data_IF_617724199795
#
_entry.id   IF_617724199795
#
_cell.length_a   1.000
_cell.length_b   1.000
_cell.length_c   1.000
_cell.angle_alpha   90.00
_cell.angle_beta   90.00
_cell.angle_gamma   90.00
#
_symmetry.space_group_name_H-M   'P 1'
#
loop_
_entity.id
_entity.type
_entity.pdbx_description
1 polymer ?
#
# COMPACT_ATOMS: atom_id res chain seq x y z
N UNK A 1 -66.53 25.10 2.64
CA UNK A 1 -65.67 24.40 1.52
C UNK A 1 -64.56 25.66 1.58
N UNK A 2 -64.69 27.08 1.57
CA UNK A 2 -63.61 28.08 2.18
C UNK A 2 -62.37 27.68 2.88
N UNK A 3 -62.73 27.02 4.32
CA UNK A 3 -61.74 26.73 5.13
C UNK A 3 -61.08 24.99 4.91
N UNK A 4 -61.74 24.52 4.11
CA UNK A 4 -61.17 23.35 3.77
C UNK A 4 -59.68 23.65 2.70
N UNK A 5 -60.33 24.39 1.48
CA UNK A 5 -59.55 24.78 0.27
C UNK A 5 -58.32 25.89 1.02
N UNK A 6 -58.51 26.78 2.55
CA UNK A 6 -57.69 27.45 3.37
C UNK A 6 -56.25 26.36 3.37
N UNK A 7 -57.01 24.97 4.59
CA UNK A 7 -55.98 23.88 4.72
C UNK A 7 -55.87 23.47 3.54
N UNK A 8 -55.69 22.89 2.85
CA UNK A 8 -54.80 22.47 1.42
C UNK A 8 -54.18 23.18 0.41
N UNK A 9 -54.61 24.22 0.70
CA UNK A 9 -53.24 26.05 0.04
C UNK A 9 -52.21 25.69 1.12
N UNK A 10 -52.54 25.77 2.46
CA UNK A 10 -51.47 25.96 3.55
C UNK A 10 -50.93 24.34 3.51
N UNK A 11 -51.16 23.34 3.33
CA UNK A 11 -50.57 22.11 3.49
C UNK A 11 -49.55 22.00 1.93
N UNK A 12 -50.05 22.63 0.99
CA UNK A 12 -49.34 22.30 -0.03
C UNK A 12 -48.05 23.35 -0.07
N UNK A 13 -48.33 24.19 0.28
CA UNK A 13 -47.58 25.84 0.71
C UNK A 13 -46.09 24.87 1.91
N UNK A 14 -46.25 24.16 2.70
CA UNK A 14 -45.48 23.65 3.62
C UNK A 14 -44.43 22.61 2.91
N UNK A 15 -45.83 21.09 2.49
CA UNK A 15 -45.34 20.84 1.21
C UNK A 15 -43.99 21.50 0.42
N UNK A 16 -43.92 22.35 -0.35
CA UNK A 16 -43.39 23.18 -1.23
C UNK A 16 -41.79 23.51 -0.83
N UNK A 17 -42.36 23.99 1.12
CA UNK A 17 -41.16 24.96 1.48
C UNK A 17 -40.15 23.17 1.98
N UNK A 18 -40.79 22.17 2.47
CA UNK A 18 -40.17 20.85 2.78
C UNK A 18 -39.25 20.38 1.62
N UNK A 19 -39.97 20.25 0.37
CA UNK A 19 -39.38 20.18 -1.02
C UNK A 19 -37.53 21.22 -1.32
N UNK A 20 -38.22 22.18 -1.20
CA UNK A 20 -37.11 23.27 -1.15
C UNK A 20 -35.68 22.93 -0.60
N UNK A 21 -35.94 22.84 0.94
CA UNK A 21 -34.88 23.19 2.17
C UNK A 21 -34.12 21.50 1.44
N UNK A 22 -34.82 20.31 1.20
CA UNK A 22 -34.25 19.01 1.27
C UNK A 22 -33.48 19.13 -0.34
N UNK A 23 -33.91 19.63 -1.04
CA UNK A 23 -32.92 20.08 -2.23
C UNK A 23 -31.87 20.52 -2.13
N UNK A 24 -31.79 22.24 -1.36
CA UNK A 24 -30.90 23.25 -1.33
C UNK A 24 -29.90 22.10 0.13
N UNK A 25 -30.54 21.51 1.00
CA UNK A 25 -29.58 20.76 1.81
C UNK A 25 -28.89 19.59 1.27
N UNK A 26 -29.60 18.93 0.23
CA UNK A 26 -28.39 17.54 -0.15
C UNK A 26 -27.55 18.86 -1.14
N UNK A 27 -27.64 19.34 -2.39
CA UNK A 27 -26.88 19.81 -2.73
C UNK A 27 -25.49 21.11 -2.06
N UNK A 28 -26.25 21.44 -1.26
CA UNK A 28 -24.73 21.70 -1.03
C UNK A 28 -23.84 20.56 0.52
N UNK A 29 -24.65 19.63 0.81
CA UNK A 29 -23.89 18.19 1.19
C UNK A 29 -22.92 17.95 0.30
N UNK A 30 -23.51 17.70 -0.84
CA UNK A 30 -22.66 17.12 -1.98
C UNK A 30 -21.46 17.68 -2.41
N UNK A 31 -21.93 19.07 -2.71
CA UNK A 31 -20.90 20.08 -2.65
C UNK A 31 -19.39 20.15 -1.96
N UNK A 32 -19.89 20.17 -0.60
CA UNK A 32 -18.78 19.90 0.42
C UNK A 32 -17.97 18.84 0.77
N UNK A 33 -18.99 17.62 0.54
CA UNK A 33 -18.26 16.61 0.33
C UNK A 33 -17.39 16.19 -0.77
N UNK A 34 -17.44 16.59 -1.88
CA UNK A 34 -16.84 16.87 -3.31
C UNK A 34 -15.57 17.85 -2.82
N UNK A 35 -15.45 18.74 -2.01
CA UNK A 35 -14.48 19.60 -1.62
C UNK A 35 -13.91 18.96 -0.98
N UNK A 36 -13.95 18.43 0.20
CA UNK A 36 -13.19 17.75 1.47
C UNK A 36 -12.26 16.31 0.52
N UNK A 37 -12.86 16.06 -0.51
CA UNK A 37 -12.65 14.43 -1.03
C UNK A 37 -11.42 15.62 -1.70
N UNK A 38 -11.90 16.21 -3.00
CA UNK A 38 -10.79 16.83 -4.11
C UNK A 38 -9.54 17.76 -2.72
N UNK A 39 -9.73 17.76 -1.90
CA UNK A 39 -8.40 19.10 -0.80
C UNK A 39 -7.85 17.56 -0.55
N UNK A 40 -8.44 16.37 0.16
CA UNK A 40 -7.44 15.06 0.42
C UNK A 40 -6.73 14.58 -0.53
N UNK A 41 -7.35 14.42 -1.81
CA UNK A 41 -6.40 13.81 -2.97
C UNK A 41 -5.24 14.98 -3.50
N UNK A 42 -5.15 16.07 -3.06
CA UNK A 42 -4.64 17.29 -3.34
C UNK A 42 -3.13 17.21 -2.27
N UNK A 43 -4.03 16.59 -1.02
CA UNK A 43 -2.52 16.61 -0.04
C UNK A 43 -2.00 15.07 -0.25
N UNK A 44 -2.85 13.78 -0.64
CA UNK A 44 -1.76 12.65 -1.04
C UNK A 44 -1.11 12.80 -1.88
N UNK A 45 -1.37 13.42 -3.04
CA UNK A 45 -0.33 14.09 -4.70
C UNK A 45 0.41 14.45 -4.29
N UNK A 46 0.44 15.54 -3.00
CA UNK A 46 1.28 16.48 -2.95
C UNK A 46 2.54 15.40 -1.86
N UNK A 47 2.04 14.48 -0.96
CA UNK A 47 2.77 14.17 0.10
C UNK A 47 3.57 12.63 -1.38
N UNK A 48 2.70 12.50 -2.37
CA UNK A 48 3.70 11.25 -3.34
C UNK A 48 4.56 12.16 -3.81
N UNK A 49 4.39 13.26 -4.51
CA UNK A 49 5.30 14.29 -5.19
C UNK A 49 6.48 14.57 -4.26
N UNK A 50 6.66 14.72 -2.79
CA UNK A 50 7.70 15.28 -2.17
C UNK A 50 8.11 14.02 -2.17
N UNK A 51 7.96 12.98 -1.44
CA UNK A 51 8.33 11.62 -1.43
C UNK A 51 9.79 10.90 -2.79
N UNK A 52 8.70 11.03 -4.00
CA UNK A 52 9.25 11.26 -5.60
C UNK A 52 10.50 12.10 -5.69
N UNK A 53 10.63 13.13 -5.18
CA UNK A 53 11.37 14.57 -5.15
C UNK A 53 12.57 13.62 -4.57
N UNK A 54 12.00 13.32 -3.14
CA UNK A 54 13.51 12.64 -1.99
C UNK A 54 14.37 11.50 -2.86
N UNK A 55 13.53 10.73 -3.41
CA UNK A 55 14.36 9.39 -4.20
C UNK A 55 15.10 10.28 -5.20
N UNK A 56 14.60 10.96 -6.01
CA UNK A 56 15.05 11.57 -7.34
C UNK A 56 16.50 11.76 -6.59
N UNK A 57 16.40 13.09 -6.14
CA UNK A 57 17.44 13.81 -5.12
C UNK A 57 18.57 12.31 -4.38
N UNK A 58 18.08 11.32 -3.67
CA UNK A 58 19.05 10.02 -3.47
C UNK A 58 19.39 9.90 -4.49
N UNK A 59 19.25 8.94 -5.47
CA UNK A 59 19.14 8.37 -6.48
C UNK A 59 20.50 9.39 -7.55
N UNK A 60 20.05 10.76 -7.65
CA UNK A 60 21.06 11.09 -8.21
C UNK A 60 22.31 12.19 -7.14
N UNK A 61 22.44 11.51 -5.91
CA UNK A 61 23.62 11.57 -5.13
C UNK A 61 24.71 10.72 -5.61
N UNK A 62 25.96 11.66 -5.77
CA UNK A 62 27.16 10.89 -5.86
C UNK A 62 27.64 9.33 -5.53
N UNK A 63 26.77 9.27 -3.92
CA UNK A 63 26.99 7.42 -3.97
C UNK A 63 26.27 6.80 -4.66
N UNK A 64 24.77 7.25 -4.96
CA UNK A 64 23.91 6.26 -5.24
C UNK A 64 24.67 6.00 -6.88
N UNK A 65 25.23 6.75 -7.62
CA UNK A 65 25.67 6.63 -9.14
C UNK A 65 27.21 5.78 -8.73
N UNK A 66 27.95 6.08 -7.48
CA UNK A 66 28.81 5.00 -7.50
C UNK A 66 28.96 3.75 -7.27
N UNK A 67 27.87 3.29 -6.06
CA UNK A 67 27.26 2.25 -6.01
C UNK A 67 26.80 1.36 -7.24
N UNK A 68 25.72 2.32 -7.83
CA UNK A 68 25.54 1.40 -9.21
C UNK A 68 26.21 1.19 -10.26
N UNK A 69 27.40 2.35 -10.45
CA UNK A 69 28.76 2.10 -11.28
C UNK A 69 29.83 0.32 -10.74
N UNK A 70 29.64 0.26 -9.76
CA UNK A 70 30.41 -0.64 -9.20
C UNK A 70 29.52 -1.82 -9.09
N UNK A 71 28.52 -1.76 -8.98
CA UNK A 71 27.58 -2.85 -8.99
C UNK A 71 27.67 -3.65 -10.83
N UNK A 72 27.31 -2.77 -12.09
CA UNK A 72 27.66 -2.57 -13.12
C UNK A 72 28.74 -3.69 -13.58
N UNK A 73 29.86 -2.93 -12.57
CA UNK A 73 31.54 -3.45 -13.46
C UNK A 73 32.02 -4.12 -12.23
N UNK A 74 31.10 -5.15 -11.64
CA UNK A 74 30.92 -6.04 -10.77
C UNK A 74 32.51 -5.30 -9.98
N UNK A 75 32.55 -4.49 -9.37
CA UNK A 75 33.92 -3.64 -8.69
C UNK A 75 33.52 -3.30 -7.08
N UNK A 76 34.65 -4.01 -6.39
CA UNK A 76 34.36 -3.54 -4.78
C UNK A 76 35.05 -3.07 -4.79
N UNK A 77 34.68 -2.19 -3.08
CA UNK A 77 35.97 -0.89 -2.72
C UNK A 77 36.86 -1.83 -2.05
N UNK A 78 38.34 -1.42 -1.69
CA UNK A 78 39.39 -2.11 -0.90
C UNK A 78 39.09 -2.55 0.23
N UNK A 79 38.13 -2.05 1.14
CA UNK A 79 37.62 -2.81 2.53
C UNK A 79 36.55 -3.40 2.00
N UNK A 80 35.98 -3.79 1.50
CA UNK A 80 34.87 -4.80 1.02
C UNK A 80 35.06 -6.16 0.50
N UNK A 81 34.35 -7.07 1.49
CA UNK A 81 34.57 -8.38 1.06
C UNK A 81 33.26 -8.84 -0.16
N UNK A 82 33.76 -9.77 -0.92
CA UNK A 82 32.98 -10.45 -2.64
C UNK A 82 32.47 -11.34 -1.96
N UNK A 83 31.06 -11.90 -1.46
CA UNK A 83 30.87 -13.23 -1.06
C UNK A 83 30.36 -13.93 -2.92
N UNK A 84 30.53 -14.45 -3.11
CA UNK A 84 30.30 -15.07 -4.45
C UNK A 84 29.77 -16.79 -3.98
N UNK A 85 28.35 -16.95 -3.69
CA UNK A 85 27.92 -18.11 -4.15
C UNK A 85 27.76 -18.99 -5.24
N UNK A 86 28.32 -20.18 -5.49
CA UNK A 86 28.96 -21.40 -5.87
C UNK A 86 27.83 -22.49 -5.99
N UNK A 87 26.51 -22.17 -7.21
CA UNK A 87 25.65 -22.87 -6.71
C UNK A 87 26.29 -24.38 -6.62
N UNK A 88 27.31 -24.80 -7.18
CA UNK A 88 27.76 -26.48 -6.73
C UNK A 88 27.75 -26.57 -5.30
N UNK A 89 28.01 -25.93 -4.73
CA UNK A 89 27.99 -26.50 -3.59
C UNK A 89 26.74 -26.62 -2.81
N UNK A 90 26.05 -25.56 -2.87
CA UNK A 90 24.61 -25.40 -2.34
C UNK A 90 23.47 -25.98 -2.60
N UNK A 91 23.67 -26.53 -4.42
CA UNK A 91 22.56 -27.39 -5.10
C UNK A 91 22.95 -28.95 -4.53
N UNK A 92 24.29 -29.18 -3.84
CA UNK A 92 24.43 -30.49 -3.85
C UNK A 92 24.17 -30.91 -2.36
N UNK A 93 24.06 -29.84 -1.64
CA UNK A 93 23.94 -29.94 -0.20
C UNK A 93 22.44 -30.08 0.19
N UNK A 94 21.56 -28.98 -0.49
CA UNK A 94 20.21 -28.94 -0.09
C UNK A 94 19.48 -30.33 -0.88
N UNK A 95 20.36 -30.79 -1.66
CA UNK A 95 20.03 -32.07 -2.84
C UNK A 95 20.06 -33.44 -2.01
N UNK A 96 21.00 -33.27 -1.20
CA UNK A 96 20.71 -34.29 -0.33
C UNK A 96 20.01 -34.34 0.75
N UNK A 97 19.91 -33.21 1.32
CA UNK A 97 19.79 -32.91 2.49
C UNK A 97 17.62 -33.15 2.45
N UNK A 98 17.20 -32.81 0.83
CA UNK A 98 15.65 -32.84 0.66
C UNK A 98 15.56 -33.98 0.13
N UNK A 99 16.88 -35.70 -0.07
CA UNK A 99 16.67 -36.39 -0.51
C UNK A 99 16.33 -37.29 0.96
N UNK A 100 17.24 -36.89 1.78
CA UNK A 100 17.13 -37.51 3.07
C UNK A 100 15.78 -36.95 4.19
N UNK A 101 15.48 -35.84 3.53
CA UNK A 101 13.91 -35.36 4.66
C UNK A 101 13.12 -35.85 3.58
N UNK A 102 12.98 -36.74 2.54
CA UNK A 102 12.00 -37.63 1.98
C UNK A 102 11.65 -39.09 1.90
N UNK A 103 13.01 -39.62 2.51
CA UNK A 103 13.25 -40.83 2.93
C UNK A 103 12.50 -41.03 4.18
N UNK A 104 12.22 -39.95 5.05
CA UNK A 104 11.59 -39.98 6.83
C UNK A 104 10.47 -40.09 6.35
N UNK A 105 9.17 -40.91 7.55
CA UNK A 105 8.40 -40.38 7.60
C UNK A 105 7.48 -39.20 7.84
N UNK A 106 6.57 -38.52 7.52
CA UNK A 106 6.35 -37.48 7.97
C UNK A 106 6.05 -37.33 9.52
N UNK A 107 5.40 -37.70 9.94
CA UNK A 107 5.81 -37.57 11.96
C UNK A 107 6.85 -37.31 12.45
N UNK A 108 8.30 -37.89 11.65
CA UNK A 108 9.74 -37.83 12.19
C UNK A 108 10.10 -36.47 12.49
N UNK A 109 9.84 -36.14 11.03
CA UNK A 109 10.21 -34.48 10.76
C UNK A 109 9.46 -33.21 11.56
N UNK A 110 8.20 -33.83 11.66
CA UNK A 110 7.22 -32.96 13.03
C UNK A 110 8.67 -33.55 14.91
N UNK A 111 8.91 -34.23 14.83
CA UNK A 111 9.49 -34.26 16.00
C UNK A 111 10.38 -33.82 16.12
N UNK A 112 11.27 -33.49 15.11
CA UNK A 112 12.53 -32.69 14.67
C UNK A 112 12.15 -31.52 15.08
N UNK A 113 11.14 -30.62 14.30
CA UNK A 113 11.04 -29.41 14.42
C UNK A 113 10.86 -29.34 16.22
N UNK A 114 9.32 -29.84 16.84
CA UNK A 114 8.54 -29.62 18.02
C UNK A 114 9.77 -30.04 19.47
N UNK A 115 11.00 -30.75 19.10
CA UNK A 115 11.76 -31.35 20.07
C UNK A 115 12.75 -30.43 19.94
N UNK A 116 13.73 -29.57 21.09
CA UNK A 116 15.15 -29.10 21.33
C UNK A 116 15.83 -29.55 21.57
N UNK A 117 16.78 -30.02 20.43
CA UNK A 117 17.97 -30.74 20.44
C UNK A 117 18.79 -30.26 21.35
N UNK A 118 18.58 -31.19 22.23
CA UNK A 118 20.23 -30.64 23.41
C UNK A 118 21.51 -31.66 23.22
#
# INVERSE_FOLDING_TARGET
MRRRILTTILLLSILAVVMHIVRTSYKTYVSSHRVDMLEQEIADLHDQNKELEAEIALRQSPLYIEQIARNKLNLVKPNEKLVVVTEDKVSQEVKEEVLRMQEKPPYELWLQLLVPSF
#
